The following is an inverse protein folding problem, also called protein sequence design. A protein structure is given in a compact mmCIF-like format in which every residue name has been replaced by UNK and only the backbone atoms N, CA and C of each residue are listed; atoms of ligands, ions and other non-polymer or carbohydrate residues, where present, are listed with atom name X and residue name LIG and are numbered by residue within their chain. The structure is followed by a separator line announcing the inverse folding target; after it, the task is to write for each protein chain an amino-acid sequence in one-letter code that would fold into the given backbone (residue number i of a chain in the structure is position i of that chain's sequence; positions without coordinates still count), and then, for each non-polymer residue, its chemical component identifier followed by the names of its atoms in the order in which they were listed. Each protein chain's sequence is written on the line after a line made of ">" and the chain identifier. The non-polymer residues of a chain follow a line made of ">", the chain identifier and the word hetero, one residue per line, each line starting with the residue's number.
data_IF_378232423157
#
_entry.id   IF_378232423157
#
_cell.length_a   1.000
_cell.length_b   1.000
_cell.length_c   1.000
_cell.angle_alpha   90.00
_cell.angle_beta   90.00
_cell.angle_gamma   90.00
#
_symmetry.space_group_name_H-M   'P 1'
#
loop_
_entity.id
_entity.type
_entity.pdbx_description
1 polymer ?
#
# COMPACT_ATOMS: atom_id res chain seq x y z
N UNK A 1 12.27 -10.95 52.04
CA UNK A 1 13.15 -11.34 52.63
C UNK A 1 14.15 -10.25 50.84
N UNK A 2 14.14 -9.24 50.73
CA UNK A 2 14.56 -8.37 49.29
C UNK A 2 16.33 -8.70 49.14
N UNK A 3 16.54 -8.53 48.46
CA UNK A 3 18.08 -8.29 48.21
C UNK A 3 17.71 -7.41 46.68
N UNK A 4 18.09 -5.95 46.79
CA UNK A 4 18.83 -5.48 45.69
C UNK A 4 20.24 -5.63 45.77
N UNK A 5 21.13 -5.46 44.45
CA UNK A 5 22.19 -4.78 44.21
C UNK A 5 22.27 -5.28 42.48
N UNK A 6 22.35 -3.96 41.88
CA UNK A 6 23.70 -2.52 42.11
C UNK A 6 23.96 -2.10 40.80
N UNK A 7 23.86 -0.87 40.72
CA UNK A 7 23.85 0.16 39.25
C UNK A 7 25.37 0.57 39.64
N UNK A 8 26.33 0.52 38.37
CA UNK A 8 27.69 0.93 38.14
C UNK A 8 27.04 1.07 36.48
N UNK A 9 27.52 2.73 35.61
CA UNK A 9 28.38 3.60 36.56
C UNK A 9 29.39 3.61 35.65
N UNK A 10 29.64 3.76 34.58
CA UNK A 10 30.95 4.20 33.97
C UNK A 10 31.16 5.28 32.96
N UNK A 11 31.65 6.87 33.40
CA UNK A 11 31.64 7.56 32.66
C UNK A 11 32.85 7.34 31.64
N UNK A 12 33.24 8.16 30.22
CA UNK A 12 34.71 7.69 29.58
C UNK A 12 34.40 8.37 28.27
N UNK A 13 34.33 9.81 27.97
CA UNK A 13 35.47 10.48 27.77
C UNK A 13 35.24 10.57 26.17
N UNK A 14 35.01 11.92 25.59
CA UNK A 14 35.60 11.98 24.23
C UNK A 14 36.75 11.71 24.24
N UNK A 15 36.90 12.01 22.74
CA UNK A 15 38.32 12.69 22.22
C UNK A 15 38.05 13.44 20.45
N UNK A 16 38.62 14.57 20.80
CA UNK A 16 38.65 15.45 19.95
C UNK A 16 39.24 14.95 18.44
N UNK A 17 39.16 15.49 17.25
CA UNK A 17 39.61 16.42 16.49
C UNK A 17 40.55 15.31 15.36
N UNK A 18 40.75 16.08 14.13
CA UNK A 18 41.45 15.61 12.97
C UNK A 18 41.90 14.57 12.18
N UNK A 19 41.26 15.11 11.12
CA UNK A 19 41.04 13.80 9.27
C UNK A 19 40.83 15.24 8.42
N UNK A 20 41.92 15.33 7.79
CA UNK A 20 41.98 16.19 6.36
C UNK A 20 41.61 15.17 5.42
N UNK A 21 40.46 15.82 4.52
CA UNK A 21 40.46 15.49 3.35
C UNK A 21 40.04 16.55 1.76
N UNK A 22 41.23 16.84 1.86
CA UNK A 22 41.80 17.37 0.35
C UNK A 22 40.76 16.90 -0.69
N UNK A 23 40.07 17.76 -1.82
CA UNK A 23 40.04 17.19 -3.24
C UNK A 23 38.45 16.81 -3.40
N UNK A 24 38.14 17.83 -4.14
CA UNK A 24 37.24 17.74 -5.20
C UNK A 24 36.75 19.14 -6.17
N UNK A 25 37.50 19.45 -6.89
CA UNK A 25 37.12 19.79 -8.45
C UNK A 25 36.72 21.10 -8.60
N UNK A 26 37.47 22.44 -9.27
CA UNK A 26 37.21 23.43 -9.99
C UNK A 26 36.31 22.60 -11.52
N UNK A 27 34.67 23.00 -11.25
CA UNK A 27 34.22 22.81 -12.42
C UNK A 27 33.77 24.54 -12.49
N UNK A 28 34.94 24.56 -13.68
CA UNK A 28 34.14 26.22 -14.96
C UNK A 28 33.56 24.98 -16.11
N UNK A 29 31.89 25.68 -15.68
CA UNK A 29 31.24 26.02 -17.38
C UNK A 29 30.92 27.13 -17.32
N UNK A 30 31.57 28.02 -18.19
CA UNK A 30 31.42 28.82 -18.78
C UNK A 30 30.45 28.44 -20.27
N UNK A 31 29.05 28.80 -20.61
CA UNK A 31 28.47 28.78 -22.01
C UNK A 31 27.36 28.91 -21.47
N UNK A 32 27.41 30.43 -21.69
CA UNK A 32 26.06 30.80 -22.74
C UNK A 32 25.36 30.38 -23.73
N UNK A 33 24.48 30.01 -24.29
CA UNK A 33 24.01 30.36 -25.93
C UNK A 33 22.49 29.74 -25.64
N UNK A 34 21.52 30.24 -25.54
CA UNK A 34 20.36 30.24 -25.89
C UNK A 34 19.89 30.58 -27.02
N UNK A 35 19.52 29.71 -28.37
CA UNK A 35 18.30 29.61 -28.99
C UNK A 35 16.71 29.25 -29.27
N UNK A 36 15.83 30.00 -29.42
CA UNK A 36 14.45 29.73 -28.72
C UNK A 36 14.07 28.79 -29.94
N UNK A 37 13.03 28.45 -29.43
CA UNK A 37 11.63 27.71 -31.00
C UNK A 37 12.32 25.91 -31.19
N UNK A 38 11.65 25.34 -30.14
CA UNK A 38 10.39 25.03 -31.03
C UNK A 38 9.03 24.40 -29.55
N UNK A 39 8.04 25.28 -29.39
CA UNK A 39 7.20 25.05 -28.35
C UNK A 39 6.38 24.24 -29.02
N UNK A 40 6.72 22.51 -28.94
CA UNK A 40 5.26 21.59 -28.63
C UNK A 40 5.12 21.60 -26.88
N UNK A 41 4.39 22.28 -26.52
CA UNK A 41 3.68 22.04 -25.12
C UNK A 41 2.70 21.03 -25.49
N UNK A 42 2.90 20.14 -25.34
CA UNK A 42 2.12 18.93 -25.37
C UNK A 42 1.75 19.33 -23.99
N UNK A 43 0.34 19.52 -24.30
CA UNK A 43 -1.11 19.69 -23.18
C UNK A 43 -0.90 18.15 -22.35
N UNK A 44 -0.52 17.90 -21.63
CA UNK A 44 -0.78 16.93 -20.40
C UNK A 44 -2.07 17.67 -20.18
N UNK A 45 -3.28 16.79 -20.74
CA UNK A 45 -4.58 16.92 -20.19
C UNK A 45 -4.35 17.30 -18.86
N UNK A 46 -5.19 17.61 -18.30
CA UNK A 46 -5.02 17.63 -16.67
C UNK A 46 -5.50 16.46 -16.45
N UNK A 47 -5.11 15.48 -15.93
CA UNK A 47 -5.39 14.50 -14.96
C UNK A 47 -6.18 15.33 -14.06
N UNK A 48 -7.79 15.22 -14.00
CA UNK A 48 -7.95 15.88 -12.66
C UNK A 48 -7.67 15.64 -11.50
N UNK A 49 -7.12 16.31 -10.82
CA UNK A 49 -6.20 15.87 -9.66
C UNK A 49 -6.23 14.89 -9.00
N UNK A 50 -5.79 13.52 -9.39
CA UNK A 50 -6.49 12.51 -9.50
C UNK A 50 -6.38 11.74 -8.34
N UNK A 51 -6.82 12.20 -6.97
CA UNK A 51 -6.56 11.83 -5.48
C UNK A 51 -5.99 10.19 -5.10
N UNK A 52 -5.18 9.88 -4.49
CA UNK A 52 -4.27 8.99 -4.29
C UNK A 52 -5.62 7.45 -4.68
N UNK A 53 -6.82 7.52 -4.46
CA UNK A 53 -8.27 6.89 -4.25
C UNK A 53 -8.72 6.55 -5.58
N UNK A 54 -8.71 7.35 -6.44
CA UNK A 54 -8.72 7.23 -8.01
C UNK A 54 -7.59 6.44 -8.58
N UNK A 55 -6.64 6.26 -8.14
CA UNK A 55 -5.12 6.11 -8.50
C UNK A 55 -5.39 4.31 -7.87
N UNK A 56 -5.70 4.47 -6.33
CA UNK A 56 -6.16 3.08 -6.07
C UNK A 56 -7.23 2.20 -6.53
N UNK A 57 -8.10 3.00 -6.66
CA UNK A 57 -9.81 2.18 -7.92
C UNK A 57 -8.80 1.74 -9.27
N UNK A 58 -7.54 2.58 -10.21
CA UNK A 58 -7.40 1.73 -11.55
C UNK A 58 -6.40 0.41 -11.09
N UNK A 59 -5.63 0.48 -10.09
CA UNK A 59 -5.05 -0.44 -9.69
C UNK A 59 -5.61 -2.04 -8.87
N UNK A 60 -6.44 -1.47 -8.10
CA UNK A 60 -7.82 -2.90 -7.62
C UNK A 60 -8.48 -3.15 -9.20
N UNK A 61 -8.57 -2.27 -9.87
CA UNK A 61 -9.40 -3.07 -10.95
C UNK A 61 -8.33 -3.62 -12.10
N UNK A 62 -7.24 -3.90 -11.81
CA UNK A 62 -5.97 -3.84 -13.20
C UNK A 62 -5.10 -5.33 -11.71
N UNK A 63 -5.81 -5.53 -10.64
CA UNK A 63 -5.25 -6.17 -9.77
C UNK A 63 -3.81 -6.59 -9.07
N UNK A 64 -3.67 -5.15 -9.23
CA UNK A 64 -2.49 -4.63 -8.53
C UNK A 64 -2.47 -4.18 -7.27
N UNK A 65 -2.93 -5.06 -6.05
CA UNK A 65 -3.04 -4.71 -4.91
C UNK A 65 -2.01 -4.08 -4.14
N UNK A 66 -1.13 -4.36 -4.56
CA UNK A 66 0.07 -3.57 -3.47
C UNK A 66 0.26 -2.74 -3.85
N UNK A 67 0.24 -1.75 -5.50
CA UNK A 67 -0.20 -0.20 -5.45
C UNK A 67 -1.59 0.61 -5.42
N UNK A 68 -2.30 -0.76 -4.86
CA UNK A 68 -3.64 -0.40 -4.73
C UNK A 68 -3.18 0.36 -3.28
N UNK A 69 -3.50 -0.56 -2.35
CA UNK A 69 -2.84 -0.46 -0.93
C UNK A 69 -1.91 0.91 -0.69
N UNK A 70 -0.69 1.12 -1.24
CA UNK A 70 0.09 2.34 -1.23
C UNK A 70 -0.62 3.58 -1.74
N UNK A 71 -1.16 3.46 -2.31
CA UNK A 71 -2.15 4.48 -3.00
C UNK A 71 -3.31 5.02 -1.44
N UNK A 72 -3.86 4.18 -1.02
CA UNK A 72 -4.43 4.37 0.07
C UNK A 72 -3.86 4.94 1.53
N UNK A 73 -3.00 3.95 1.64
CA UNK A 73 -2.06 4.43 2.69
C UNK A 73 -1.97 5.79 2.29
N UNK A 74 -1.36 6.03 1.43
CA UNK A 74 -0.56 7.81 1.17
C UNK A 74 -2.16 8.62 1.41
N UNK A 75 -3.31 8.27 0.74
CA UNK A 75 -4.60 9.43 1.39
C UNK A 75 -4.54 9.15 2.79
N UNK A 76 -4.92 8.16 3.64
CA UNK A 76 -5.17 8.19 4.77
C UNK A 76 -4.22 8.86 5.81
N UNK A 77 -3.60 8.80 5.31
CA UNK A 77 -2.14 9.58 6.02
C UNK A 77 -1.73 11.10 5.66
N UNK A 78 -2.37 11.53 4.09
CA UNK A 78 -2.47 12.99 4.06
C UNK A 78 -3.69 13.67 4.60
N UNK A 79 -4.39 12.64 4.16
CA UNK A 79 -6.31 12.83 4.67
C UNK A 79 -6.85 12.29 5.53
N UNK A 80 -6.88 11.69 6.87
CA UNK A 80 -7.17 10.79 7.70
C UNK A 80 -8.66 11.12 7.98
N UNK A 81 -9.82 10.48 7.06
CA UNK A 81 -10.98 10.29 7.30
C UNK A 81 -11.73 8.85 7.40
N UNK A 82 -13.23 8.78 8.15
CA UNK A 82 -13.81 7.62 7.93
C UNK A 82 -13.79 7.17 6.48
N UNK A 83 -14.42 7.48 5.60
CA UNK A 83 -14.18 7.25 3.88
C UNK A 83 -13.06 6.47 3.62
N UNK A 84 -11.97 7.41 3.74
CA UNK A 84 -10.65 6.89 3.48
C UNK A 84 -10.06 6.06 3.93
N UNK A 85 -10.39 5.43 5.08
CA UNK A 85 -10.08 4.51 6.14
C UNK A 85 -10.89 3.39 5.84
N UNK A 86 -12.25 3.54 5.50
CA UNK A 86 -13.39 2.49 4.93
C UNK A 86 -12.84 2.00 3.48
N UNK A 87 -12.16 3.05 2.64
CA UNK A 87 -11.90 2.44 1.68
C UNK A 87 -10.23 1.74 1.42
N UNK A 88 -9.60 1.83 2.72
CA UNK A 88 -7.80 1.11 2.82
C UNK A 88 -8.81 -0.01 3.25
N UNK A 89 -9.93 -0.60 4.21
CA UNK A 89 -10.47 -1.38 4.59
C UNK A 89 -11.25 -2.37 3.74
N UNK A 90 -11.89 -1.91 2.68
CA UNK A 90 -12.31 -2.74 1.30
C UNK A 90 -11.13 -3.08 0.55
N UNK A 91 -9.87 -2.66 0.39
CA UNK A 91 -8.90 -2.77 -0.50
C UNK A 91 -8.66 -4.43 0.30
N UNK A 92 -8.20 -4.43 1.76
CA UNK A 92 -8.27 -5.42 2.37
C UNK A 92 -8.84 -6.88 2.32
N UNK A 93 -10.36 -6.13 2.57
CA UNK A 93 -11.05 -7.16 2.18
C UNK A 93 -11.16 -8.07 1.06
N UNK A 94 -11.14 -6.87 0.03
CA UNK A 94 -10.78 -7.23 -1.84
C UNK A 94 -9.45 -8.29 -1.44
N UNK A 95 -8.38 -8.07 -1.35
CA UNK A 95 -7.32 -9.02 -1.36
C UNK A 95 -8.24 -10.71 -0.60
N UNK A 96 -8.76 -10.45 0.13
CA UNK A 96 -9.29 -11.79 0.96
C UNK A 96 -10.07 -12.51 -0.24
N UNK A 97 -10.97 -11.40 -0.66
CA UNK A 97 -12.06 -12.45 -1.48
C UNK A 97 -11.57 -12.84 -2.56
N UNK A 98 -10.39 -12.35 -3.33
CA UNK A 98 -10.17 -12.49 -4.58
C UNK A 98 -8.92 -13.80 -4.36
N UNK A 99 -8.17 -14.36 -3.32
CA UNK A 99 -7.60 -15.26 -2.76
C UNK A 99 -8.42 -16.35 -2.81
N UNK A 100 -9.41 -16.04 -1.42
CA UNK A 100 -10.65 -17.08 -1.98
C UNK A 100 -10.97 -17.53 -3.16
N UNK A 101 -11.35 -16.79 -4.04
CA UNK A 101 -12.14 -17.43 -5.75
C UNK A 101 -10.96 -17.65 -6.31
N UNK A 102 -9.60 -17.37 -6.04
CA UNK A 102 -8.32 -18.34 -7.06
C UNK A 102 -8.24 -19.03 -6.48
N UNK A 103 -7.85 -19.51 -4.88
CA UNK A 103 -7.89 -21.11 -4.59
C UNK A 103 -9.30 -21.81 -4.74
N UNK A 104 -10.55 -21.42 -4.84
CA UNK A 104 -11.87 -21.84 -5.16
C UNK A 104 -11.46 -22.95 -7.08
N UNK A 105 -10.48 -21.92 -7.45
CA UNK A 105 -10.60 -22.21 -8.99
C UNK A 105 -9.33 -23.15 -9.22
N UNK A 106 -8.52 -23.41 -8.29
CA UNK A 106 -7.28 -24.31 -7.92
C UNK A 106 -6.62 -23.21 -8.99
N UNK A 107 -6.23 -22.25 -9.06
CA UNK A 107 -5.39 -21.18 -8.96
C UNK A 107 -4.10 -20.91 -8.58
N UNK A 108 -3.20 -21.41 -7.83
CA UNK A 108 -2.52 -21.84 -7.16
C UNK A 108 -1.47 -20.60 -7.20
N UNK A 109 -0.83 -20.59 -8.69
CA UNK A 109 0.07 -19.51 -9.36
C UNK A 109 -0.12 -18.19 -9.20
N UNK A 110 -1.63 -18.22 -9.48
CA UNK A 110 -2.03 -16.71 -9.09
C UNK A 110 -1.89 -16.19 -7.13
N UNK A 111 -2.13 -16.37 -6.40
CA UNK A 111 -1.67 -16.53 -4.96
C UNK A 111 -0.39 -16.65 -4.56
N UNK A 112 0.49 -17.17 -5.22
CA UNK A 112 1.18 -17.00 -5.06
C UNK A 112 2.25 -15.88 -5.04
N UNK A 113 1.79 -15.61 -7.00
CA UNK A 113 2.22 -14.24 -7.49
C UNK A 113 1.70 -13.18 -6.82
N UNK A 114 0.47 -13.28 -6.06
CA UNK A 114 0.16 -11.98 -5.40
C UNK A 114 1.10 -12.04 -3.93
N UNK A 115 1.14 -13.02 -3.34
CA UNK A 115 2.41 -13.52 -2.78
C UNK A 115 3.17 -12.35 -2.39
N UNK A 116 4.18 -13.00 -3.85
CA UNK A 116 5.12 -12.14 -4.28
C UNK A 116 5.54 -11.11 -4.07
N UNK A 117 4.34 -10.18 -4.80
CA UNK A 117 3.72 -8.77 -4.89
C UNK A 117 3.77 -8.30 -3.89
N UNK A 118 3.17 -8.86 -2.74
CA UNK A 118 2.75 -8.19 -1.56
C UNK A 118 4.05 -8.20 -0.52
N UNK A 119 4.87 -9.20 -0.60
CA UNK A 119 6.05 -9.49 0.03
C UNK A 119 7.38 -8.78 -0.51
N UNK A 120 7.76 -8.61 -1.55
CA UNK A 120 8.90 -7.92 -2.25
C UNK A 120 8.84 -7.29 -3.14
N UNK A 121 9.77 -6.59 -3.07
CA UNK A 121 9.52 -4.98 -3.64
C UNK A 121 10.36 -5.12 -4.82
N UNK A 122 11.03 -6.17 -4.94
CA UNK A 122 11.69 -6.63 -6.48
C UNK A 122 11.24 -8.57 -7.45
N UNK A 123 11.46 -8.16 -8.63
CA UNK A 123 11.31 -9.61 -9.04
C UNK A 123 11.94 -10.22 -8.53
N UNK A 124 12.26 -11.56 -8.16
CA UNK A 124 12.80 -12.64 -7.78
C UNK A 124 11.90 -13.95 -8.69
N UNK A 125 13.01 -14.52 -8.79
CA UNK A 125 13.15 -15.81 -9.92
C UNK A 125 12.04 -16.46 -9.98
N UNK A 126 11.82 -16.90 -11.13
CA UNK A 126 10.59 -17.84 -11.58
C UNK A 126 10.83 -19.29 -11.54
N UNK A 127 11.06 -19.79 -10.10
CA UNK A 127 10.82 -21.16 -9.82
C UNK A 127 9.48 -21.79 -9.54
N UNK A 128 8.81 -22.30 -10.13
CA UNK A 128 7.37 -22.86 -9.37
C UNK A 128 7.67 -23.60 -8.16
N UNK A 129 7.32 -22.85 -6.90
CA UNK A 129 7.15 -24.05 -6.21
C UNK A 129 6.16 -24.77 -5.81
N UNK A 130 6.45 -26.14 -5.23
CA UNK A 130 5.36 -27.31 -4.90
C UNK A 130 4.07 -25.90 -4.53
N UNK A 131 2.97 -26.70 -5.10
CA UNK A 131 2.13 -26.16 -3.97
C UNK A 131 1.52 -26.21 -2.99
N UNK A 132 2.51 -26.78 -2.13
CA UNK A 132 2.02 -26.29 -0.53
C UNK A 132 2.95 -25.19 -0.06
N UNK A 133 3.66 -24.48 -1.24
CA UNK A 133 4.06 -22.54 -0.66
C UNK A 133 2.63 -21.90 -0.70
N UNK A 134 1.48 -22.44 -2.02
CA UNK A 134 0.52 -21.54 -2.46
C UNK A 134 -0.37 -21.75 -1.29
N UNK A 135 -0.55 -22.49 -0.38
CA UNK A 135 -1.53 -22.77 0.51
C UNK A 135 -1.49 -21.79 1.68
N UNK A 136 0.15 -22.41 2.37
CA UNK A 136 0.77 -21.70 3.09
C UNK A 136 0.62 -19.77 2.95
N UNK A 137 0.96 -19.09 1.65
CA UNK A 137 0.81 -18.04 1.13
C UNK A 137 -0.48 -17.80 1.78
N UNK A 138 -1.46 -18.05 0.94
CA UNK A 138 -2.79 -17.64 1.31
C UNK A 138 -3.19 -17.79 3.08
N UNK A 139 -2.85 -18.55 3.56
CA UNK A 139 -3.07 -18.23 4.75
C UNK A 139 -2.59 -17.14 5.69
N UNK A 140 -1.22 -17.13 5.78
CA UNK A 140 -0.91 -16.00 5.74
C UNK A 140 -1.01 -14.58 5.27
N UNK A 141 -0.98 -13.94 4.27
CA UNK A 141 -1.80 -13.19 3.72
C UNK A 141 -3.13 -13.21 4.34
N UNK A 142 -4.01 -13.91 4.33
CA UNK A 142 -5.34 -13.74 5.09
C UNK A 142 -5.56 -13.55 6.46
N UNK A 143 -4.43 -13.97 7.14
CA UNK A 143 -4.54 -13.64 8.79
C UNK A 143 -3.76 -11.74 8.36
N UNK A 144 -2.90 -11.85 8.11
CA UNK A 144 -2.83 -10.28 8.01
C UNK A 144 -3.44 -9.45 7.65
N UNK A 145 -3.84 -9.60 6.35
CA UNK A 145 -5.00 -8.25 5.44
C UNK A 145 -6.17 -8.53 6.66
N UNK A 146 -6.89 -9.16 7.34
CA UNK A 146 -7.72 -9.81 8.09
C UNK A 146 -7.78 -8.86 9.30
N UNK A 147 -6.05 -8.96 10.25
CA UNK A 147 -6.04 -7.96 10.74
C UNK A 147 -5.73 -6.25 10.72
N UNK A 148 -5.26 -6.37 9.16
CA UNK A 148 -5.22 -4.77 8.59
C UNK A 148 -6.61 -4.64 8.51
N UNK A 149 -7.46 -5.11 7.75
CA UNK A 149 -8.83 -4.87 8.09
C UNK A 149 -9.60 -4.39 9.08
N UNK A 150 -9.58 -5.47 10.68
CA UNK A 150 -10.33 -5.01 11.35
C UNK A 150 -9.45 -3.82 12.35
N UNK A 151 -8.00 -3.49 12.10
CA UNK A 151 -7.79 -2.27 12.38
C UNK A 151 -8.36 -1.12 11.89
N UNK A 152 -8.15 -1.34 10.35
CA UNK A 152 -8.40 0.05 9.84
C UNK A 152 -9.78 0.45 9.60
N UNK A 153 -10.55 -0.60 9.74
CA UNK A 153 -12.43 -0.54 10.45
C UNK A 153 -12.55 0.22 11.66
N UNK A 154 -12.33 -0.34 12.59
CA UNK A 154 -11.85 0.50 13.62
C UNK A 154 -11.65 2.00 13.69
N UNK A 155 -10.37 2.37 13.02
CA UNK A 155 -9.68 3.86 12.92
C UNK A 155 -10.99 4.46 11.85
N UNK A 156 -11.70 3.91 11.11
CA UNK A 156 -13.13 4.52 10.18
C UNK A 156 -13.73 4.83 11.44
N UNK A 157 -14.53 3.50 11.52
CA UNK A 157 -15.61 3.73 12.98
C UNK A 157 -15.42 4.87 14.23
N UNK A 158 -14.02 4.67 14.77
CA UNK A 158 -13.65 6.03 15.58
C UNK A 158 -13.56 7.36 14.75
N UNK A 159 -13.67 7.53 13.61
CA UNK A 159 -13.60 8.96 13.10
C UNK A 159 -15.08 9.14 12.86
N UNK A 160 -16.19 8.39 12.42
CA UNK A 160 -17.17 9.01 12.40
C UNK A 160 -18.12 7.53 11.75
N UNK A 161 -18.98 7.08 12.90
CA UNK A 161 -19.40 5.54 12.82
C UNK A 161 -20.06 5.62 12.43
N UNK A 162 -21.48 6.74 12.19
CA UNK A 162 -22.83 6.73 10.87
C UNK A 162 -22.57 6.66 9.90
N UNK A 163 -21.01 7.31 9.53
CA UNK A 163 -20.86 7.15 8.11
C UNK A 163 -20.19 6.15 7.77
N UNK A 164 -19.54 5.17 8.97
CA UNK A 164 -18.75 4.18 8.02
C UNK A 164 -19.81 2.90 8.00
N UNK A 165 -20.87 3.26 8.97
CA UNK A 165 -21.78 1.82 8.97
C UNK A 165 -22.98 1.86 7.72
N UNK A 166 -22.65 3.10 7.19
CA UNK A 166 -23.86 3.44 5.96
C UNK A 166 -22.62 2.92 4.64
N UNK A 167 -21.37 3.19 4.77
CA UNK A 167 -20.78 2.81 3.36
C UNK A 167 -20.89 1.31 4.10
N UNK A 168 -20.11 0.78 4.91
CA UNK A 168 -20.66 -0.70 4.77
C UNK A 168 -21.90 -1.30 4.31
N UNK A 169 -23.06 -0.64 4.62
CA UNK A 169 -24.21 -1.08 3.49
C UNK A 169 -24.19 -1.05 2.38
N UNK A 170 -23.42 0.07 1.77
CA UNK A 170 -23.32 0.46 0.29
C UNK A 170 -22.32 -1.05 -0.30
N UNK A 171 -21.02 -1.38 1.13
CA UNK A 171 -20.34 -2.51 0.43
C UNK A 171 -20.89 -3.77 0.59
N UNK A 172 -21.60 -4.25 1.19
CA UNK A 172 -22.69 -5.10 1.58
C UNK A 172 -23.42 -5.42 0.25
N UNK A 173 -23.93 -4.29 0.05
CA UNK A 173 -25.19 -4.26 -1.17
C UNK A 173 -24.17 -4.96 -2.63
N UNK A 174 -22.88 -4.08 -2.61
CA UNK A 174 -22.12 -3.95 -3.78
C UNK A 174 -21.31 -5.72 -3.78
N UNK A 175 -21.31 -6.30 -2.92
CA UNK A 175 -20.72 -7.50 -2.76
C UNK A 175 -21.86 -8.55 -3.13
N UNK A 176 -23.18 -8.46 -2.49
CA UNK A 176 -24.12 -9.02 -2.68
C UNK A 176 -24.73 -9.44 -4.40
N UNK A 177 -24.39 -7.80 -5.11
CA UNK A 177 -25.04 -8.21 -6.37
C UNK A 177 -23.84 -8.49 -7.58
N UNK A 178 -22.52 -8.66 -6.75
CA UNK A 178 -21.09 -8.96 -7.30
C UNK A 178 -20.67 -10.23 -7.14
N UNK A 179 -20.60 -11.76 -6.25
CA UNK A 179 -20.34 -12.24 -5.39
C UNK A 179 -18.96 -12.97 -6.61
N UNK A 180 -19.06 -12.60 -7.39
CA UNK A 180 -17.72 -13.39 -8.38
C UNK A 180 -16.27 -12.53 -8.50
N UNK A 181 -17.23 -11.17 -8.71
CA UNK A 181 -15.98 -10.20 -9.23
C UNK A 181 -15.86 -9.31 -8.16
N UNK A 182 -16.42 -8.93 -6.96
CA UNK A 182 -16.78 -7.79 -6.29
C UNK A 182 -15.50 -7.18 -5.99
N UNK A 183 -14.24 -7.67 -5.59
CA UNK A 183 -12.75 -7.66 -5.45
C UNK A 183 -12.32 -6.40 -6.21
N UNK A 184 -12.52 -6.53 -7.40
CA UNK A 184 -11.92 -5.82 -8.78
C UNK A 184 -12.47 -4.65 -8.90
N UNK A 185 -13.29 -4.17 -7.86
CA UNK A 185 -13.74 -3.36 -7.82
C UNK A 185 -14.34 -1.93 -6.93
N UNK A 186 -15.14 -1.19 -6.96
CA UNK A 186 -15.38 -0.49 -5.79
C UNK A 186 -16.99 0.03 -6.09
N UNK A 187 -18.03 0.46 -5.28
CA UNK A 187 -19.68 0.56 -5.01
C UNK A 187 -19.16 2.02 -5.96
N UNK A 188 -20.40 2.50 -6.84
CA UNK A 188 -20.62 3.57 -7.39
C UNK A 188 -20.65 4.74 -7.05
N UNK A 189 -21.11 4.34 -5.25
CA UNK A 189 -21.97 5.32 -4.77
C UNK A 189 -20.91 6.25 -4.27
N UNK A 190 -19.59 5.53 -3.89
CA UNK A 190 -18.55 5.79 -3.44
C UNK A 190 -17.99 7.20 -3.86
N UNK A 191 -17.85 7.45 -5.64
CA UNK A 191 -17.96 8.63 -6.27
C UNK A 191 -16.30 8.92 -6.45
N UNK A 192 -15.55 8.08 -6.11
CA UNK A 192 -14.06 8.23 -6.30
C UNK A 192 -13.23 7.72 -7.47
#
# INVERSE_FOLDING_TARGET
>A
MSHRYGRAGFSGMLPMLAGLAVCAVVWTSLSSLNPAASGESTKRSPLPASGHLARAKLYLAAGDFRRALEACEQEVNERPSAENYTYLTYVYHAIDGYLDRQSQREQWGLVEQLYRNLTYREAQDLIDPPGGLARMAKEFIQESVRNQADLTAAMATRLDALRTEALWKQQALWRSERADDWWSGVPAEWGW
#
